data_IF_782199584428
#
_entry.id   IF_782199584428
#
_cell.length_a   1.000
_cell.length_b   1.000
_cell.length_c   1.000
_cell.angle_alpha   90.00
_cell.angle_beta   90.00
_cell.angle_gamma   90.00
#
_symmetry.space_group_name_H-M   'P 1'
#
loop_
_entity.id
_entity.type
_entity.pdbx_description
1 polymer ?
#
# COMPACT_ATOMS: atom_id res chain seq x y z
N UNK A 1 5.75 -8.29 -16.79
CA UNK A 1 4.57 -8.58 -16.70
C UNK A 1 3.98 -7.57 -15.85
N UNK A 2 4.48 -6.52 -15.17
CA UNK A 2 3.40 -5.13 -14.67
C UNK A 2 3.16 -4.77 -15.89
N UNK A 3 1.71 -4.72 -16.23
CA UNK A 3 0.75 -4.12 -17.17
C UNK A 3 1.12 -2.91 -17.36
N UNK A 4 1.49 -2.28 -18.90
CA UNK A 4 1.78 -0.94 -19.57
C UNK A 4 0.89 0.21 -18.92
N UNK A 5 -0.25 -0.40 -18.37
CA UNK A 5 -1.05 0.55 -18.12
C UNK A 5 -1.17 0.66 -16.70
N UNK A 6 -0.98 -0.22 -15.62
CA UNK A 6 -0.66 0.11 -14.20
C UNK A 6 0.47 1.23 -14.48
N UNK A 7 1.88 0.51 -14.60
CA UNK A 7 3.06 1.69 -15.15
C UNK A 7 2.89 3.00 -15.35
N UNK A 8 2.12 2.84 -16.44
CA UNK A 8 1.66 4.54 -17.01
C UNK A 8 0.88 5.36 -16.10
N UNK A 9 -0.10 4.64 -15.52
CA UNK A 9 -0.77 5.39 -13.90
C UNK A 9 -0.19 5.65 -12.90
N UNK A 10 1.02 4.86 -12.70
CA UNK A 10 1.97 5.10 -11.68
C UNK A 10 2.87 6.41 -12.16
N UNK A 11 3.44 6.03 -13.34
CA UNK A 11 4.54 7.39 -13.97
C UNK A 11 3.48 8.72 -13.94
N UNK A 12 2.38 8.65 -14.99
CA UNK A 12 1.83 10.48 -14.76
C UNK A 12 1.39 10.49 -13.26
N UNK A 13 1.21 9.66 -12.56
CA UNK A 13 0.82 10.04 -11.20
C UNK A 13 2.03 10.95 -10.82
N UNK A 14 3.31 10.34 -10.45
CA UNK A 14 4.23 10.90 -10.39
C UNK A 14 4.99 12.29 -11.20
N UNK A 15 4.72 12.46 -12.25
CA UNK A 15 4.95 13.13 -13.26
C UNK A 15 4.25 14.54 -12.80
N UNK A 16 3.21 14.28 -12.15
CA UNK A 16 1.98 15.44 -12.12
C UNK A 16 2.62 16.32 -10.43
N UNK A 17 3.41 14.74 -9.64
CA UNK A 17 4.09 15.67 -8.04
C UNK A 17 5.21 16.04 -8.75
N UNK A 18 5.85 16.09 -9.52
CA UNK A 18 7.15 16.10 -9.81
C UNK A 18 7.31 17.98 -10.67
N UNK A 19 5.77 17.95 -11.21
CA UNK A 19 5.48 19.19 -11.85
C UNK A 19 6.01 20.22 -10.45
N UNK A 20 4.94 19.85 -9.61
CA UNK A 20 5.06 20.49 -7.80
C UNK A 20 6.15 20.46 -7.07
N UNK A 21 7.68 20.05 -7.72
CA UNK A 21 8.23 19.76 -6.74
C UNK A 21 7.87 18.93 -5.44
N UNK A 22 6.74 18.44 -5.08
CA UNK A 22 6.28 17.86 -4.30
C UNK A 22 6.63 16.26 -3.66
N UNK A 23 7.89 15.82 -4.34
CA UNK A 23 8.41 14.13 -4.08
C UNK A 23 9.66 14.14 -3.69
N UNK A 24 9.90 13.34 -2.79
CA UNK A 24 11.16 12.86 -2.45
C UNK A 24 11.86 11.82 -2.88
N UNK A 25 11.05 11.35 -4.27
CA UNK A 25 11.83 10.79 -5.83
C UNK A 25 10.96 11.30 -6.50
N UNK A 26 11.62 11.12 -7.73
CA UNK A 26 11.15 11.84 -9.29
C UNK A 26 11.73 10.86 -10.13
N UNK A 27 11.12 10.94 -11.39
CA UNK A 27 11.14 10.41 -12.72
C UNK A 27 12.42 10.73 -12.91
N UNK A 28 13.46 9.50 -13.55
CA UNK A 28 15.35 10.53 -14.26
C UNK A 28 15.24 10.07 -15.74
N UNK A 29 14.27 9.60 -16.07
CA UNK A 29 13.94 9.38 -17.22
C UNK A 29 12.98 9.37 -18.27
N UNK A 30 11.65 10.20 -18.21
CA UNK A 30 10.34 9.84 -19.07
C UNK A 30 10.27 9.33 -20.03
N UNK A 31 11.03 9.24 -20.75
CA UNK A 31 11.47 8.18 -22.22
C UNK A 31 11.77 6.97 -22.24
N UNK A 32 12.39 6.66 -21.47
CA UNK A 32 12.80 5.47 -20.94
C UNK A 32 12.17 4.55 -20.98
N UNK A 33 11.82 3.23 -21.22
CA UNK A 33 10.98 2.55 -21.47
C UNK A 33 11.85 1.17 -20.65
N UNK A 34 11.98 0.39 -19.76
CA UNK A 34 11.17 1.24 -19.02
C UNK A 34 11.75 2.02 -18.15
N UNK A 35 10.43 3.10 -17.00
CA UNK A 35 10.90 4.23 -16.42
C UNK A 35 11.72 4.20 -14.85
N UNK A 36 11.99 4.77 -15.21
CA UNK A 36 13.64 5.02 -13.49
C UNK A 36 13.29 6.25 -12.72
N UNK A 37 13.63 5.51 -11.32
CA UNK A 37 13.61 6.50 -10.14
C UNK A 37 14.71 6.72 -9.82
N UNK A 38 14.76 8.16 -9.81
CA UNK A 38 15.71 8.75 -8.79
C UNK A 38 15.54 9.42 -7.48
N UNK A 39 16.28 9.70 -6.62
CA UNK A 39 16.49 10.48 -5.23
C UNK A 39 16.53 11.86 -5.93
N UNK A 40 15.42 12.46 -5.70
CA UNK A 40 15.11 14.17 -5.69
C UNK A 40 16.45 15.21 -4.82
N UNK A 41 16.83 15.82 -5.23
CA UNK A 41 17.57 17.11 -4.18
C UNK A 41 17.19 17.32 -3.44
N UNK A 42 17.86 17.62 -2.15
CA UNK A 42 17.42 18.09 -1.11
C UNK A 42 16.67 19.68 -1.14
N UNK A 43 17.08 20.23 -2.17
CA UNK A 43 16.50 21.91 -2.39
C UNK A 43 15.05 21.78 -3.18
N UNK A 44 14.72 20.80 -3.53
CA UNK A 44 13.47 20.29 -4.03
C UNK A 44 11.99 20.31 -2.88
N UNK A 45 12.50 19.46 -1.74
CA UNK A 45 11.69 19.26 -1.03
C UNK A 45 11.74 19.84 0.51
N UNK A 46 12.64 20.83 0.51
CA UNK A 46 12.91 21.65 1.76
C UNK A 46 11.99 21.98 2.62
N UNK A 47 10.92 22.53 1.90
CA UNK A 47 9.42 22.85 2.52
C UNK A 47 8.91 21.58 2.78
N UNK A 48 8.94 20.59 2.29
CA UNK A 48 8.24 19.36 2.56
C UNK A 48 8.21 19.13 4.08
N UNK A 49 9.79 19.50 4.47
CA UNK A 49 10.82 18.77 5.58
C UNK A 49 9.75 20.09 6.75
N UNK A 50 10.13 20.95 6.00
CA UNK A 50 9.72 22.05 7.25
C UNK A 50 8.38 21.97 7.34
N UNK A 51 7.16 21.87 7.27
CA UNK A 51 5.86 21.48 6.95
C UNK A 51 5.41 19.99 7.78
N UNK A 52 6.24 18.85 7.53
CA UNK A 52 6.45 17.59 8.41
C UNK A 52 6.46 18.02 9.69
N UNK A 53 7.37 18.21 9.59
CA UNK A 53 8.05 19.38 11.36
C UNK A 53 6.86 19.79 11.64
N UNK A 54 6.66 20.95 11.62
CA UNK A 54 5.48 21.65 11.71
C UNK A 54 4.72 20.80 12.23
N UNK A 55 3.74 20.10 11.47
CA UNK A 55 2.59 19.37 11.72
C UNK A 55 2.86 18.40 12.71
N UNK A 56 3.99 17.40 13.08
CA UNK A 56 4.73 16.71 14.04
C UNK A 56 4.27 17.40 15.12
N UNK A 57 4.71 18.75 15.18
CA UNK A 57 5.00 19.62 16.30
C UNK A 57 3.41 20.02 16.96
N UNK A 58 2.85 20.08 15.86
CA UNK A 58 1.11 20.32 16.06
C UNK A 58 0.04 19.47 16.69
N UNK A 59 0.91 18.21 15.76
CA UNK A 59 -0.14 17.28 16.58
C UNK A 59 0.48 16.44 17.48
N UNK A 60 1.65 16.82 18.36
CA UNK A 60 2.36 16.60 19.68
C UNK A 60 1.99 17.55 20.83
N UNK A 61 1.12 18.69 20.25
CA UNK A 61 0.64 19.74 20.80
C UNK A 61 -0.68 19.86 20.80
N UNK A 62 -1.55 19.40 20.06
CA UNK A 62 -2.88 18.58 20.48
C UNK A 62 -3.17 17.33 20.60
N UNK A 63 -2.02 16.77 20.87
CA UNK A 63 -2.28 15.05 21.65
C UNK A 63 -1.85 15.53 23.06
N UNK A 64 -1.11 16.77 23.52
CA UNK A 64 -1.05 16.85 24.75
C UNK A 64 -1.82 17.49 25.47
N UNK A 65 -2.84 18.65 25.03
CA UNK A 65 -3.82 19.26 25.14
C UNK A 65 -5.22 18.11 24.88
N UNK A 66 -4.82 17.22 24.28
CA UNK A 66 -5.99 16.39 24.32
C UNK A 66 -6.19 15.30 25.54
N UNK A 67 -4.79 14.97 26.05
CA UNK A 67 -4.33 14.42 27.49
C UNK A 67 -4.87 15.14 28.82
N UNK A 68 -4.28 16.62 28.28
CA UNK A 68 -5.04 17.23 29.72
C UNK A 68 -6.72 17.72 29.67
N UNK A 69 -7.37 17.40 28.65
CA UNK A 69 -8.82 17.19 28.43
C UNK A 69 -9.32 15.80 28.97
N UNK A 70 -8.75 15.18 29.03
CA UNK A 70 -8.95 13.55 30.32
C UNK A 70 -9.38 13.82 31.35
N UNK A 71 -8.90 14.71 31.32
CA UNK A 71 -8.92 15.61 33.66
C UNK A 71 -10.18 16.22 33.35
N UNK A 72 -10.67 16.46 32.31
CA UNK A 72 -12.02 17.73 32.04
C UNK A 72 -13.62 16.72 32.26
N UNK A 73 -14.44 17.32 33.70
CA UNK A 73 -14.79 16.31 33.96
C UNK A 73 -16.74 15.99 32.91
N UNK A 74 -16.46 16.93 31.78
CA UNK A 74 -17.55 17.15 30.76
C UNK A 74 -16.96 16.49 29.56
N UNK A 75 -16.74 15.18 29.16
CA UNK A 75 -15.54 15.19 28.36
C UNK A 75 -16.91 14.84 26.85
N UNK A 76 -17.08 15.19 25.67
CA UNK A 76 -17.51 14.69 24.82
C UNK A 76 -16.46 13.50 24.10
N UNK A 77 -17.26 12.25 24.04
CA UNK A 77 -16.12 11.50 24.03
C UNK A 77 -16.34 10.76 22.61
N UNK A 78 -17.23 11.21 21.57
CA UNK A 78 -16.92 11.53 20.43
C UNK A 78 -16.26 12.28 19.42
N UNK A 79 -16.55 13.77 20.08
CA UNK A 79 -15.36 14.35 19.41
C UNK A 79 -14.01 13.96 19.58
N UNK A 80 -13.60 13.91 21.10
CA UNK A 80 -12.36 13.32 21.80
C UNK A 80 -11.72 11.91 20.73
N UNK A 81 -12.80 11.11 20.57
CA UNK A 81 -12.03 10.15 19.82
C UNK A 81 -12.10 10.27 17.80
N UNK A 82 -12.67 10.98 17.52
CA UNK A 82 -12.46 11.86 16.28
C UNK A 82 -11.05 12.47 16.65
N UNK A 83 -10.91 13.53 17.18
CA UNK A 83 -9.77 14.21 16.80
C UNK A 83 -8.38 13.35 17.83
N UNK A 84 -8.54 12.02 18.67
CA UNK A 84 -7.49 11.39 18.34
C UNK A 84 -7.36 10.49 17.60
N UNK A 85 -7.99 10.07 16.72
CA UNK A 85 -8.00 9.44 15.54
C UNK A 85 -7.15 10.15 14.23
N UNK A 86 -7.72 11.28 14.18
CA UNK A 86 -6.92 11.86 13.59
C UNK A 86 -5.91 12.72 13.61
N UNK A 87 -5.51 12.77 14.46
CA UNK A 87 -4.63 13.15 15.22
C UNK A 87 -3.67 12.01 14.80
N UNK A 88 -3.67 10.85 15.14
CA UNK A 88 -2.90 9.57 15.33
C UNK A 88 -2.61 9.72 13.57
N UNK A 89 -3.77 9.59 13.05
CA UNK A 89 -3.68 9.75 11.28
C UNK A 89 -2.43 10.21 10.77
N UNK A 90 -2.79 11.43 11.07
CA UNK A 90 -1.57 12.69 10.93
C UNK A 90 -0.03 12.66 10.87
N UNK A 91 -0.03 12.40 12.53
CA UNK A 91 0.96 11.53 12.83
C UNK A 91 1.78 10.61 12.20
N UNK A 92 0.93 9.84 11.93
CA UNK A 92 1.59 9.16 11.37
C UNK A 92 1.77 9.10 9.71
N UNK A 93 1.35 9.50 9.17
CA UNK A 93 1.62 10.04 8.21
C UNK A 93 2.65 10.90 7.51
N UNK A 94 2.87 11.92 8.71
CA UNK A 94 3.95 12.63 9.05
C UNK A 94 5.37 11.60 9.42
N UNK A 95 5.29 10.95 9.97
CA UNK A 95 6.51 10.25 10.49
C UNK A 95 6.96 8.98 9.02
N UNK A 96 6.00 8.92 8.23
CA UNK A 96 6.44 8.17 7.32
C UNK A 96 6.64 9.05 6.09
N UNK A 97 6.32 10.31 5.97
CA UNK A 97 6.74 11.23 5.41
C UNK A 97 8.52 11.63 5.24
N UNK A 98 8.72 11.13 6.45
CA UNK A 98 10.20 12.05 6.98
C UNK A 98 10.52 10.69 6.95
N UNK A 99 10.07 9.35 7.09
CA UNK A 99 11.10 7.88 6.79
C UNK A 99 11.59 8.22 5.34
N UNK A 100 10.40 8.31 4.51
CA UNK A 100 10.44 8.20 2.89
C UNK A 100 11.66 9.29 2.55
N UNK A 101 11.66 10.46 3.20
CA UNK A 101 13.05 11.43 3.31
C UNK A 101 13.92 10.69 3.40
N UNK A 102 13.90 10.07 4.42
CA UNK A 102 15.24 9.49 5.00
C UNK A 102 15.95 8.54 4.01
N UNK A 103 14.91 7.38 3.58
CA UNK A 103 15.22 6.37 2.77
C UNK A 103 15.28 6.23 1.37
N UNK A 104 14.49 7.69 0.64
CA UNK A 104 14.48 7.86 -0.46
C UNK A 104 15.39 7.13 -1.47
N UNK A 105 16.49 6.73 -1.41
CA UNK A 105 17.46 5.97 -2.32
C UNK A 105 17.33 4.63 -2.18
N UNK A 106 17.10 4.06 -1.29
CA UNK A 106 16.23 3.23 -1.27
C UNK A 106 15.21 2.51 -1.66
N UNK A 107 13.71 3.61 -1.66
CA UNK A 107 12.76 3.46 -2.66
C UNK A 107 13.02 3.39 -4.07
N UNK A 108 14.09 4.18 -4.13
CA UNK A 108 14.31 4.08 -5.61
C UNK A 108 14.99 3.26 -6.43
N UNK A 109 16.12 2.56 -5.47
CA UNK A 109 16.82 1.46 -5.88
C UNK A 109 15.57 0.12 -5.86
N UNK A 110 14.59 0.14 -4.74
CA UNK A 110 13.63 -0.96 -5.07
C UNK A 110 12.97 -1.00 -6.02
N UNK A 111 12.28 0.33 -6.50
CA UNK A 111 11.16 0.21 -7.71
C UNK A 111 12.08 -0.22 -8.69
N UNK A 112 13.05 0.39 -9.02
CA UNK A 112 14.01 -0.08 -9.89
C UNK A 112 14.37 -0.97 -10.41
N UNK A 113 14.63 -1.99 -9.37
CA UNK A 113 15.11 -3.30 -9.19
C UNK A 113 13.83 -3.94 -9.70
N UNK A 114 12.71 -4.10 -8.77
CA UNK A 114 11.85 -4.48 -9.57
C UNK A 114 11.38 -4.24 -10.81
N UNK A 115 11.19 -2.99 -11.36
CA UNK A 115 11.10 -2.84 -12.94
C UNK A 115 12.62 -4.04 -13.77
N UNK A 116 13.69 -3.98 -13.27
CA UNK A 116 14.67 -4.37 -13.94
C UNK A 116 14.75 -6.23 -13.91
N UNK A 117 14.40 -6.42 -12.62
CA UNK A 117 13.52 -7.45 -12.23
C UNK A 117 12.43 -8.36 -13.26
N UNK A 118 11.64 -7.75 -13.67
CA UNK A 118 10.00 -7.47 -14.51
C UNK A 118 10.85 -7.92 -15.94
N UNK A 119 11.94 -6.64 -16.39
CA UNK A 119 12.13 -6.98 -17.69
C UNK A 119 13.16 -7.99 -18.18
N UNK A 120 13.58 -8.65 -16.70
CA UNK A 120 14.90 -9.67 -17.20
C UNK A 120 13.79 -10.80 -17.53
N UNK A 121 13.10 -11.29 -16.79
CA UNK A 121 12.25 -12.28 -16.38
C UNK A 121 11.15 -12.46 -18.05
N UNK A 122 10.44 -11.37 -18.33
CA UNK A 122 9.81 -10.96 -19.22
C UNK A 122 11.05 -11.83 -20.70
N UNK A 123 12.22 -11.37 -20.92
CA UNK A 123 13.05 -11.70 -21.72
C UNK A 123 13.48 -13.03 -21.78
N UNK A 124 13.60 -13.07 -20.27
CA UNK A 124 13.82 -14.75 -20.65
C UNK A 124 12.64 -16.08 -20.33
N UNK A 125 11.26 -15.39 -20.19
CA UNK A 125 10.56 -16.58 -19.87
C UNK A 125 9.50 -16.23 -21.24
N UNK A 126 9.48 -15.42 -22.00
CA UNK A 126 8.95 -14.96 -23.28
C UNK A 126 8.28 -15.75 -23.94
N UNK A 127 8.83 -16.90 -23.83
CA UNK A 127 8.02 -18.19 -24.34
C UNK A 127 6.39 -18.53 -23.75
N UNK A 128 7.17 -19.11 -22.35
CA UNK A 128 6.02 -19.31 -20.77
C UNK A 128 5.22 -18.19 -21.15
N UNK A 129 5.11 -16.91 -21.49
CA UNK A 129 3.99 -15.97 -21.13
C UNK A 129 3.28 -15.88 -22.42
N UNK A 130 3.67 -16.13 -23.49
CA UNK A 130 2.91 -16.65 -25.12
C UNK A 130 2.21 -17.64 -24.61
N UNK A 131 2.73 -18.81 -23.89
CA UNK A 131 1.66 -19.94 -24.24
C UNK A 131 0.81 -19.87 -23.06
N UNK A 132 0.71 -19.27 -21.99
CA UNK A 132 -0.03 -19.30 -20.59
C UNK A 132 -0.86 -17.74 -20.93
N UNK A 133 -0.87 -17.22 -21.69
CA UNK A 133 -1.50 -15.56 -21.94
C UNK A 133 -3.07 -15.82 -22.08
N UNK A 134 -3.41 -16.82 -22.37
CA UNK A 134 -4.57 -17.23 -22.63
C UNK A 134 -5.71 -17.76 -21.66
N UNK A 135 -5.54 -17.38 -20.31
CA UNK A 135 -6.09 -17.90 -19.06
C UNK A 135 -7.04 -16.62 -18.48
N UNK A 136 -8.55 -16.97 -18.87
CA UNK A 136 -9.72 -15.99 -18.63
C UNK A 136 -9.11 -15.75 -17.10
N UNK A 137 -8.81 -16.37 -16.17
CA UNK A 137 -8.77 -15.84 -14.72
C UNK A 137 -7.53 -15.05 -14.12
N UNK A 138 -6.64 -14.78 -15.42
CA UNK A 138 -5.39 -13.97 -15.19
C UNK A 138 -5.96 -12.52 -15.40
N UNK A 139 -6.93 -12.19 -16.56
CA UNK A 139 -7.54 -10.91 -17.02
C UNK A 139 -8.40 -10.72 -15.69
N UNK A 140 -9.13 -11.13 -14.82
CA UNK A 140 -9.71 -10.16 -13.80
C UNK A 140 -9.12 -10.23 -12.29
N UNK A 141 -8.11 -10.83 -12.54
CA UNK A 141 -7.08 -10.22 -11.44
C UNK A 141 -6.26 -9.25 -12.03
N UNK A 142 -6.13 -9.23 -12.75
CA UNK A 142 -5.25 -7.71 -13.27
C UNK A 142 -5.98 -6.54 -13.35
N UNK A 143 -7.55 -6.72 -13.76
CA UNK A 143 -8.19 -5.59 -14.00
C UNK A 143 -8.67 -5.07 -12.59
N UNK A 144 -8.68 -6.19 -11.49
CA UNK A 144 -9.07 -5.48 -9.94
C UNK A 144 -7.75 -4.70 -9.49
N UNK A 145 -6.71 -5.08 -9.69
CA UNK A 145 -5.58 -4.45 -8.80
C UNK A 145 -5.29 -2.98 -10.32
N UNK A 146 -5.72 -3.34 -11.55
CA UNK A 146 -5.64 -1.61 -12.14
C UNK A 146 -6.69 -1.06 -11.56
N UNK A 147 -7.88 -1.15 -11.78
CA UNK A 147 -8.82 -0.63 -11.13
C UNK A 147 -8.43 0.19 -9.04
N UNK A 148 -7.86 -0.60 -8.88
CA UNK A 148 -7.39 -0.34 -7.00
C UNK A 148 -6.53 0.62 -7.36
N UNK A 149 -5.16 0.68 -8.22
CA UNK A 149 -4.24 1.45 -8.50
C UNK A 149 -4.84 2.30 -9.05
N UNK A 150 -6.03 2.62 -10.30
CA UNK A 150 -6.26 3.93 -10.54
C UNK A 150 -7.14 4.76 -9.47
N UNK A 151 -8.25 3.71 -9.17
CA UNK A 151 -8.87 4.55 -7.72
C UNK A 151 -8.02 5.40 -6.78
N UNK A 152 -6.97 4.29 -6.25
CA UNK A 152 -5.54 5.38 -5.47
C UNK A 152 -5.00 6.46 -6.17
N UNK A 153 -4.78 6.24 -7.10
CA UNK A 153 -4.19 7.45 -8.05
C UNK A 153 -5.26 8.62 -8.25
N UNK A 154 -6.84 8.29 -7.70
CA UNK A 154 -7.76 9.53 -8.35
C UNK A 154 -7.75 9.94 -7.18
N UNK A 155 -7.92 9.50 -5.63
CA UNK A 155 -8.27 9.98 -4.51
C UNK A 155 -7.11 11.04 -4.16
N UNK A 156 -5.79 10.40 -4.63
CA UNK A 156 -4.18 10.79 -4.10
C UNK A 156 -4.45 12.13 -4.96
N UNK A 157 -4.74 12.38 -5.62
CA UNK A 157 -5.03 13.50 -6.76
C UNK A 157 -5.82 14.23 -6.67
N UNK A 158 -7.19 14.36 -6.22
CA UNK A 158 -8.01 15.28 -6.02
C UNK A 158 -8.52 15.43 -4.16
N UNK A 159 -8.13 15.18 -3.20
CA UNK A 159 -8.30 14.99 -1.80
C UNK A 159 -7.40 16.25 -1.69
N UNK A 160 -6.42 16.35 -2.41
CA UNK A 160 -5.97 18.12 -2.16
C UNK A 160 -6.81 19.13 -2.23
N UNK A 161 -7.34 18.95 -2.90
CA UNK A 161 -8.65 19.85 -3.75
C UNK A 161 -10.01 20.29 -2.88
N UNK A 162 -10.11 18.81 -2.32
CA UNK A 162 -11.44 18.80 -1.42
C UNK A 162 -10.77 19.51 -0.39
N UNK A 163 -9.67 19.04 0.36
CA UNK A 163 -9.44 19.65 1.75
C UNK A 163 -9.29 20.80 1.40
N UNK A 164 -8.70 21.25 0.39
CA UNK A 164 -8.54 23.31 0.22
C UNK A 164 -10.26 24.01 0.57
N UNK A 165 -10.73 22.93 0.03
CA UNK A 165 -12.63 23.58 0.08
C UNK A 165 -12.89 23.28 1.51
N UNK A 166 -12.46 22.32 2.28
CA UNK A 166 -12.60 22.07 3.59
C UNK A 166 -11.91 22.81 4.78
N UNK A 167 -10.94 23.47 4.57
CA UNK A 167 -10.14 24.54 5.03
C UNK A 167 -10.90 26.02 4.81
N UNK A 168 -12.02 25.94 4.04
CA UNK A 168 -13.35 27.39 4.23
C UNK A 168 -13.97 27.00 5.40
N UNK A 169 -14.45 25.76 5.92
CA UNK A 169 -15.39 25.54 6.66
C UNK A 169 -14.44 26.10 8.47
N UNK A 170 -15.64 26.65 9.06
CA UNK A 170 -15.27 27.14 10.43
C UNK A 170 -14.94 25.71 11.33
N UNK A 171 -15.72 24.66 10.91
CA UNK A 171 -15.44 23.36 11.81
C UNK A 171 -13.81 23.02 11.61
N UNK A 172 -13.43 23.01 10.72
CA UNK A 172 -11.73 22.52 10.42
C UNK A 172 -10.55 22.95 11.53
N UNK A 173 -10.24 21.66 11.26
CA UNK A 173 -9.19 22.27 12.45
C UNK A 173 -7.88 23.21 12.14
N UNK A 174 -7.37 23.11 10.91
CA UNK A 174 -6.32 24.82 10.35
C UNK A 174 -7.44 26.00 10.19
N UNK A 175 -8.84 25.77 10.06
CA UNK A 175 -9.16 27.21 10.11
C UNK A 175 -9.61 28.04 11.24
N UNK A 176 -9.40 26.72 12.13
CA UNK A 176 -9.71 27.26 13.93
C UNK A 176 -8.42 27.50 14.70
N UNK A 177 -7.12 26.69 13.77
CA UNK A 177 -5.90 26.79 14.23
C UNK A 177 -5.11 28.66 13.38
N UNK A 178 -5.62 28.78 11.92
CA UNK A 178 -5.30 30.39 11.76
C UNK A 178 -6.08 31.01 12.30
N UNK A 179 -7.43 30.68 12.58
CA UNK A 179 -8.03 31.78 13.63
C UNK A 179 -7.59 32.28 14.99
N UNK A 180 -7.16 31.23 15.28
CA UNK A 180 -6.21 31.37 16.41
C UNK A 180 -5.26 32.16 16.59
N UNK A 181 -3.98 31.81 16.43
CA UNK A 181 -2.66 31.88 15.97
C UNK A 181 -2.83 33.87 15.29
N UNK A 182 -3.46 33.90 13.82
CA UNK A 182 -3.58 35.08 13.38
C UNK A 182 -4.35 35.99 13.37
N UNK A 183 -5.76 35.17 14.20
CA UNK A 183 -6.83 36.45 13.88
C UNK A 183 -7.56 36.30 13.02
N UNK A 184 -7.34 35.51 11.88
CA UNK A 184 -7.70 35.41 10.73
C UNK A 184 -8.52 34.52 10.39
N UNK A 185 -10.15 34.83 9.59
CA UNK A 185 -11.21 33.90 9.38
C UNK A 185 -10.73 34.12 7.80
N UNK A 186 -10.32 32.26 7.78
CA UNK A 186 -10.12 31.84 6.16
C UNK A 186 -11.27 31.76 5.21
N UNK A 187 -11.62 32.39 4.33
CA UNK A 187 -12.59 32.84 3.29
C UNK A 187 -12.11 32.57 1.93
N UNK A 188 -12.92 32.25 0.88
CA UNK A 188 -12.65 32.25 -0.74
C UNK A 188 -12.56 33.78 -1.04
N UNK A 189 -11.64 33.92 -0.49
CA UNK A 189 -11.03 36.15 -0.53
C UNK A 189 -9.84 35.21 -1.86
N UNK A 190 -9.75 36.22 -2.44
CA UNK A 190 -7.80 36.46 -3.19
C UNK A 190 -6.44 36.21 -2.07
N UNK A 191 -6.94 37.47 -0.67
CA UNK A 191 -6.03 37.41 0.06
C UNK A 191 -5.57 35.90 1.09
N UNK A 192 -6.82 34.98 0.75
CA UNK A 192 -6.38 33.93 1.34
C UNK A 192 -5.79 33.04 0.69
N UNK A 193 -6.14 33.07 -0.56
CA UNK A 193 -5.65 32.08 -1.74
C UNK A 193 -4.22 31.60 -1.31
N UNK A 194 -3.24 32.10 -0.90
CA UNK A 194 -2.22 31.77 -0.45
C UNK A 194 -1.82 30.74 0.38
N UNK A 195 -2.90 31.00 1.48
CA UNK A 195 -3.12 29.76 3.05
C UNK A 195 -3.46 28.64 2.11
N UNK A 196 -4.36 28.73 1.67
CA UNK A 196 -5.51 27.70 0.71
C UNK A 196 -4.56 26.87 -0.32
N UNK A 197 -3.53 27.30 -1.14
CA UNK A 197 -2.59 26.63 -1.86
C UNK A 197 -1.74 26.14 -1.15
N UNK A 198 -1.19 27.38 0.00
CA UNK A 198 -0.13 26.09 0.74
C UNK A 198 -1.00 25.09 2.01
N UNK A 199 -1.79 25.20 2.42
CA UNK A 199 -2.85 23.65 2.50
C UNK A 199 -2.97 22.91 1.98
N UNK A 200 -3.18 22.96 0.55
CA UNK A 200 -3.48 22.02 -0.56
C UNK A 200 -2.34 21.25 -1.01
N UNK A 201 -1.20 22.29 -0.97
CA UNK A 201 0.45 21.95 -1.21
C UNK A 201 0.64 20.42 -0.53
N UNK A 202 0.75 21.10 1.16
CA UNK A 202 1.06 20.20 2.27
C UNK A 202 0.17 18.59 2.04
N UNK A 203 -1.01 18.32 1.78
CA UNK A 203 -1.99 17.73 1.96
C UNK A 203 -1.27 16.81 0.20
N UNK A 204 -1.17 17.37 -1.26
CA UNK A 204 -0.39 17.02 -2.17
C UNK A 204 0.83 15.84 -1.44
N UNK A 205 1.65 16.57 -0.97
CA UNK A 205 2.76 16.35 -0.69
C UNK A 205 2.59 14.84 0.34
N UNK A 206 1.65 14.73 1.59
CA UNK A 206 1.08 13.62 2.07
C UNK A 206 0.75 12.72 1.16
N UNK A 207 0.05 12.78 0.26
CA UNK A 207 -1.22 12.11 -0.82
C UNK A 207 0.34 11.50 -1.45
N UNK A 208 1.24 12.04 -2.05
CA UNK A 208 2.28 11.60 -2.75
C UNK A 208 3.42 10.67 -2.09
N UNK A 209 3.35 10.52 -0.81
CA UNK A 209 3.78 9.88 0.28
C UNK A 209 3.01 8.56 0.26
N UNK A 210 1.67 8.88 0.92
CA UNK A 210 0.42 7.38 0.66
C UNK A 210 0.45 6.86 -0.83
N UNK A 211 0.51 7.57 -1.69
CA UNK A 211 0.41 6.94 -3.25
C UNK A 211 1.57 6.16 -3.48
N UNK A 212 3.00 6.79 -3.26
CA UNK A 212 3.87 5.93 -3.28
C UNK A 212 3.93 4.70 -2.72
N UNK A 213 3.75 4.51 -1.32
CA UNK A 213 3.69 3.45 -0.66
C UNK A 213 2.71 2.17 -1.02
N UNK A 214 0.92 2.56 -1.34
CA UNK A 214 0.61 1.63 -1.92
C UNK A 214 0.15 1.43 -3.24
N UNK A 215 0.82 2.65 -4.21
CA UNK A 215 0.77 2.12 -5.48
C UNK A 215 2.04 1.37 -6.19
N UNK A 216 2.90 1.50 -5.24
CA UNK A 216 4.39 0.07 -5.40
C UNK A 216 4.00 -1.43 -4.42
N UNK A 217 3.21 -1.34 -3.50
CA UNK A 217 2.45 -2.40 -3.00
C UNK A 217 1.55 -3.03 -3.66
N UNK A 218 0.61 -2.83 -4.84
CA UNK A 218 0.04 -3.02 -5.28
C UNK A 218 1.16 -3.67 -6.86
N UNK A 219 1.98 -2.49 -7.08
CA UNK A 219 2.81 -2.79 -8.76
C UNK A 219 3.57 -4.65 -7.94
N UNK A 220 4.20 -4.28 -6.92
CA UNK A 220 5.21 -5.42 -6.52
C UNK A 220 4.10 -6.61 -6.39
N UNK A 221 3.10 -6.79 -5.41
CA UNK A 221 1.73 -7.97 -5.25
C UNK A 221 1.33 -8.20 -7.03
N UNK A 222 1.10 -7.68 -8.07
CA UNK A 222 0.63 -7.77 -8.87
C UNK A 222 2.23 -8.63 -9.63
N UNK A 223 3.09 -8.01 -9.70
CA UNK A 223 4.63 -8.88 -10.36
C UNK A 223 4.79 -10.44 -9.68
N UNK A 224 4.99 -10.23 -8.03
CA UNK A 224 5.04 -11.57 -7.81
C UNK A 224 3.95 -12.78 -7.79
N UNK A 225 2.53 -12.39 -8.02
CA UNK A 225 1.91 -12.98 -7.64
C UNK A 225 1.62 -13.88 -9.23
N UNK A 226 1.82 -12.81 -10.78
CA UNK A 226 2.19 -13.39 -11.61
C UNK A 226 3.05 -14.40 -11.93
N UNK A 227 4.18 -13.92 -11.35
CA UNK A 227 5.43 -14.84 -11.57
C UNK A 227 5.56 -16.01 -10.98
N UNK A 228 4.66 -15.78 -9.59
CA UNK A 228 4.37 -17.53 -9.13
C UNK A 228 3.97 -17.84 -9.12
N UNK A 229 2.66 -17.53 -10.43
CA UNK A 229 1.76 -18.11 -11.12
C UNK A 229 2.28 -19.18 -12.52
N UNK A 230 2.66 -18.24 -13.12
CA UNK A 230 4.12 -18.69 -14.53
C UNK A 230 5.01 -19.75 -14.01
N UNK A 231 5.81 -19.56 -12.94
CA UNK A 231 6.75 -20.42 -12.59
C UNK A 231 6.12 -22.10 -11.90
N UNK A 232 5.11 -21.68 -10.95
CA UNK A 232 4.10 -22.73 -10.20
C UNK A 232 3.37 -23.84 -11.13
N UNK A 233 3.57 -24.72 -11.37
CA UNK A 233 2.71 -25.79 -11.69
C UNK A 233 1.39 -25.95 -11.56
N UNK A 234 0.25 -25.18 -12.32
CA UNK A 234 -1.08 -25.67 -12.20
C UNK A 234 -1.38 -27.61 -12.16
N UNK A 235 -1.11 -28.51 -10.88
CA UNK A 235 -1.51 -29.30 -10.99
C UNK A 235 -1.84 -30.08 -9.57
N UNK A 236 -2.89 -30.89 -9.43
CA UNK A 236 -3.27 -31.29 -8.26
C UNK A 236 -1.94 -32.10 -7.72
N UNK A 237 -1.78 -31.70 -6.10
CA UNK A 237 -1.23 -32.62 -5.36
C UNK A 237 -1.95 -34.09 -5.15
N UNK A 238 -2.72 -34.35 -5.93
CA UNK A 238 -3.23 -35.63 -5.11
C UNK A 238 -2.85 -36.49 -6.31
N UNK A 239 -1.63 -36.22 -7.50
CA UNK A 239 -1.35 -37.68 -8.60
C UNK A 239 -0.28 -36.67 -8.73
N UNK A 240 0.93 -36.68 -8.50
CA UNK A 240 2.28 -36.23 -8.71
C UNK A 240 2.57 -37.31 -9.99
N UNK A 241 2.26 -38.14 -10.18
CA UNK A 241 3.16 -39.65 -11.14
C UNK A 241 2.22 -39.16 -12.59
N UNK A 242 1.02 -39.09 -12.98
CA UNK A 242 0.35 -38.60 -14.07
C UNK A 242 0.87 -37.04 -14.70
N UNK A 243 0.89 -36.27 -13.82
CA UNK A 243 1.43 -34.68 -14.26
C UNK A 243 2.85 -34.47 -14.89
N UNK A 244 3.92 -35.67 -14.09
CA UNK A 244 5.41 -35.14 -14.49
C UNK A 244 5.52 -35.81 -15.99
N UNK A 245 5.25 -36.68 -16.42
CA UNK A 245 5.22 -37.05 -18.33
C UNK A 245 4.83 -35.88 -18.97
N UNK A 246 3.42 -35.38 -18.30
CA UNK A 246 2.77 -34.49 -19.66
C UNK A 246 3.12 -33.20 -19.60
N UNK A 247 4.37 -32.67 -18.56
CA UNK A 247 4.62 -31.26 -18.11
C UNK A 247 6.27 -31.73 -18.03
N UNK A 248 6.97 -32.48 -17.91
CA UNK A 248 8.49 -32.52 -17.91
C UNK A 248 8.46 -32.22 -19.81
N UNK A 249 7.90 -32.89 -20.90
CA UNK A 249 8.15 -32.20 -21.95
C UNK A 249 8.04 -30.71 -22.35
N UNK A 250 7.00 -30.11 -21.29
CA UNK A 250 6.79 -28.91 -21.39
C UNK A 250 8.24 -27.64 -20.59
N UNK A 251 8.45 -28.47 -20.09
CA UNK A 251 10.25 -27.79 -19.04
C UNK A 251 11.24 -28.38 -20.19
N UNK A 252 11.20 -29.14 -20.58
CA UNK A 252 12.32 -29.81 -21.69
C UNK A 252 11.96 -29.17 -23.03
N UNK A 253 10.98 -28.84 -23.58
CA UNK A 253 10.55 -28.40 -24.49
C UNK A 253 10.75 -26.93 -24.20
N UNK A 254 10.58 -26.00 -23.21
CA UNK A 254 10.97 -24.87 -23.19
C UNK A 254 12.80 -24.23 -22.56
N UNK A 255 13.62 -25.38 -22.45
CA UNK A 255 14.86 -25.07 -22.12
C UNK A 255 15.33 -24.67 -20.45
N UNK A 256 14.27 -24.79 -19.95
CA UNK A 256 13.80 -24.36 -18.53
C UNK A 256 14.98 -25.91 -18.13
N UNK A 257 15.42 -26.92 -18.04
CA UNK A 257 16.23 -28.07 -18.22
C UNK A 257 16.96 -28.58 -19.36
N UNK A 258 17.86 -26.97 -19.67
CA UNK A 258 18.81 -27.45 -20.36
C UNK A 258 19.33 -28.47 -19.50
N UNK A 259 20.19 -29.52 -19.61
CA UNK A 259 21.41 -29.74 -18.77
C UNK A 259 22.81 -28.96 -19.49
N UNK A 260 22.59 -27.70 -20.18
CA UNK A 260 23.41 -26.34 -19.71
C UNK A 260 22.66 -25.57 -18.98
N UNK A 261 23.37 -25.13 -17.94
CA UNK A 261 22.79 -24.48 -16.97
C UNK A 261 22.57 -22.82 -17.89
N UNK A 262 21.63 -22.16 -18.05
CA UNK A 262 21.12 -21.69 -18.72
C UNK A 262 20.21 -20.40 -18.00
N UNK A 263 19.34 -21.13 -17.12
CA UNK A 263 17.77 -20.73 -16.53
C UNK A 263 17.77 -21.32 -14.92
N UNK A 264 17.93 -20.92 -13.77
CA UNK A 264 17.95 -21.27 -12.89
C UNK A 264 16.85 -20.98 -12.24
N UNK A 265 15.51 -21.12 -12.08
CA UNK A 265 14.38 -21.03 -11.46
C UNK A 265 14.16 -21.09 -9.82
N UNK A 266 15.12 -21.40 -9.51
CA UNK A 266 15.83 -21.48 -7.73
C UNK A 266 16.17 -20.30 -7.35
N UNK A 267 17.34 -19.66 -8.99
CA UNK A 267 17.98 -17.87 -8.62
C UNK A 267 16.67 -17.06 -8.45
N UNK A 268 15.77 -17.29 -9.74
CA UNK A 268 15.31 -16.79 -9.52
C UNK A 268 14.25 -16.02 -8.49
N UNK A 269 13.52 -17.18 -8.08
CA UNK A 269 13.21 -17.48 -6.46
C UNK A 269 14.09 -16.47 -5.36
N UNK A 270 14.76 -16.85 -5.44
CA UNK A 270 15.98 -16.01 -4.32
C UNK A 270 15.79 -14.64 -4.89
N UNK A 271 15.92 -14.19 -5.96
CA UNK A 271 15.62 -12.68 -6.46
C UNK A 271 14.12 -12.15 -5.58
N UNK A 272 13.23 -12.86 -5.78
CA UNK A 272 11.98 -12.70 -5.25
C UNK A 272 12.31 -12.53 -3.80
N UNK A 273 12.73 -13.42 -3.06
CA UNK A 273 13.00 -13.57 -1.40
C UNK A 273 13.97 -12.18 -1.00
N UNK A 274 14.76 -11.88 -1.98
CA UNK A 274 15.93 -10.67 -1.76
C UNK A 274 14.79 -9.16 -1.54
N UNK A 275 14.10 -9.52 -2.87
CA UNK A 275 13.07 -7.86 -2.85
C UNK A 275 12.31 -7.90 -1.68
N UNK A 276 11.49 -9.10 -1.08
CA UNK A 276 10.42 -9.39 -0.05
C UNK A 276 11.53 -9.15 1.23
N UNK A 277 12.32 -9.01 1.20
CA UNK A 277 13.31 -8.65 2.51
C UNK A 277 13.31 -7.41 2.46
N UNK A 278 13.86 -6.58 1.46
CA UNK A 278 13.96 -5.01 1.23
C UNK A 278 12.58 -4.49 1.47
N UNK A 279 11.16 -5.20 0.85
CA UNK A 279 10.54 -4.63 0.92
C UNK A 279 9.59 -4.69 2.48
N UNK A 280 10.31 -5.62 3.25
CA UNK A 280 9.53 -5.74 4.70
C UNK A 280 10.30 -5.17 5.15
N UNK A 281 11.26 -5.16 5.44
CA UNK A 281 12.20 -3.61 5.57
C UNK A 281 11.48 -1.90 5.90
N UNK A 282 11.29 -1.81 4.84
CA UNK A 282 10.83 -0.51 4.32
C UNK A 282 9.10 -0.42 4.65
N UNK A 283 8.21 -1.03 4.01
CA UNK A 283 6.92 -1.22 4.11
C UNK A 283 6.34 -2.68 5.28
N UNK A 284 6.94 -3.01 5.60
CA UNK A 284 6.32 -4.18 6.60
C UNK A 284 5.69 -3.23 8.04
N UNK A 285 6.19 -2.29 8.48
CA UNK A 285 6.18 -1.34 9.11
C UNK A 285 4.65 -0.62 8.99
N UNK A 286 5.24 0.58 7.77
CA UNK A 286 3.60 0.95 7.22
C UNK A 286 2.65 0.05 6.89
N UNK A 287 3.06 -0.78 6.51
CA UNK A 287 1.10 -1.43 5.65
C UNK A 287 0.65 -1.93 7.16
N UNK A 288 0.99 -2.15 8.59
CA UNK A 288 0.25 -2.67 9.34
C UNK A 288 -0.30 -2.05 10.77
N UNK A 289 0.92 -1.38 10.88
CA UNK A 289 0.36 -0.79 12.28
C UNK A 289 -0.07 0.77 11.35
N UNK A 290 0.32 1.29 10.52
CA UNK A 290 -0.40 2.27 9.96
C UNK A 290 -1.74 2.48 9.03
N UNK A 291 -1.71 1.33 7.85
CA UNK A 291 -2.56 1.57 6.65
C UNK A 291 -3.69 0.62 7.42
N UNK A 292 -3.56 -0.64 7.88
CA UNK A 292 -4.47 -1.43 8.77
C UNK A 292 -5.02 -0.88 10.18
N UNK A 293 -4.24 0.06 10.86
CA UNK A 293 -4.89 1.06 12.13
C UNK A 293 -5.52 1.83 11.53
N UNK A 294 -5.19 2.46 10.39
CA UNK A 294 -6.17 3.83 10.07
C UNK A 294 -7.39 3.18 9.61
N UNK A 295 -7.30 2.17 8.38
CA UNK A 295 -8.59 1.37 8.43
C UNK A 295 -9.57 1.47 9.69
N UNK A 296 -8.83 0.47 10.32
CA UNK A 296 -9.91 0.37 11.41
C UNK A 296 -10.80 1.54 11.98
N UNK A 297 -9.89 2.38 12.72
CA UNK A 297 -10.05 3.62 13.17
C UNK A 297 -11.15 4.07 12.15
N UNK A 298 -10.81 4.31 10.58
CA UNK A 298 -11.93 4.98 10.03
C UNK A 298 -13.53 4.03 10.14
N UNK A 299 -13.00 2.53 9.80
CA UNK A 299 -14.03 2.15 9.84
C UNK A 299 -15.03 2.01 11.33
N UNK A 300 -14.06 2.11 12.33
CA UNK A 300 -14.71 1.99 13.80
C UNK A 300 -15.83 3.17 13.88
N UNK A 301 -15.00 4.87 13.76
CA UNK A 301 -16.15 5.97 13.41
C UNK A 301 -16.82 5.90 12.78
N UNK A 302 -17.12 6.04 11.80
CA UNK A 302 -17.95 5.31 10.30
C UNK A 302 -18.69 4.53 10.94
N UNK A 303 -18.62 3.63 11.45
CA UNK A 303 -19.75 2.66 11.97
C UNK A 303 -20.54 2.83 12.87
N UNK A 304 -19.80 3.62 13.93
CA UNK A 304 -20.40 4.08 15.08
C UNK A 304 -21.44 5.17 14.90
N UNK A 305 -20.91 5.94 13.95
CA UNK A 305 -21.91 7.04 13.63
C UNK A 305 -23.17 6.89 12.71
N UNK A 306 -23.01 5.80 12.12
CA UNK A 306 -24.16 4.99 11.42
C UNK A 306 -24.90 4.38 12.08
N UNK A 307 -24.54 4.17 13.63
CA UNK A 307 -25.64 3.28 14.55
C UNK A 307 -26.17 4.80 15.55
N UNK A 308 -25.27 5.86 15.84
CA UNK A 308 -25.82 6.97 16.72
C UNK A 308 -26.56 8.53 16.16
N UNK A 309 -26.17 8.56 14.63
CA UNK A 309 -26.51 9.72 14.07
C UNK A 309 -26.89 9.52 13.01
N UNK A 310 -27.22 8.04 12.30
CA UNK A 310 -28.25 8.11 11.11
C UNK A 310 -29.87 8.66 11.03
N UNK A 311 -30.14 8.88 12.26
CA UNK A 311 -31.88 9.04 12.52
C UNK A 311 -31.37 10.69 12.13
N UNK A 312 -30.40 11.33 12.62
CA UNK A 312 -30.31 12.82 12.94
C UNK A 312 -29.41 13.20 11.48
N UNK A 313 -28.49 12.59 10.65
CA UNK A 313 -28.28 12.90 9.56
C UNK A 313 -29.16 12.72 8.51
N UNK A 314 -28.69 14.10 7.27
CA UNK A 314 -29.56 14.51 6.03
C UNK A 314 -29.31 12.53 5.07
N UNK A 315 -29.81 12.52 4.46
CA UNK A 315 -29.40 11.27 3.53
C UNK A 315 -27.63 11.37 2.54
N UNK A 316 -27.63 12.55 2.08
CA UNK A 316 -26.01 12.38 1.45
C UNK A 316 -25.39 12.06 2.43
N UNK A 317 -25.01 12.60 3.40
CA UNK A 317 -24.09 12.42 4.41
C UNK A 317 -24.03 10.63 5.11
N UNK A 318 -25.27 10.19 5.54
CA UNK A 318 -25.43 8.68 5.56
C UNK A 318 -25.03 8.04 4.52
N UNK A 319 -25.65 8.23 3.31
CA UNK A 319 -24.66 6.97 2.03
C UNK A 319 -23.56 7.69 2.02
N UNK A 320 -22.59 8.69 2.43
CA UNK A 320 -21.18 8.69 2.40
C UNK A 320 -20.19 7.99 3.70
N UNK A 321 -21.20 7.74 4.71
CA UNK A 321 -20.62 7.13 5.89
C UNK A 321 -20.78 5.49 5.97
N UNK A 322 -21.95 5.36 5.04
CA UNK A 322 -22.07 3.86 4.75
C UNK A 322 -21.13 3.26 3.73
N UNK A 323 -20.88 4.17 2.75
CA UNK A 323 -19.92 3.96 1.66
C UNK A 323 -18.65 3.95 2.51
N UNK A 324 -17.68 4.85 3.10
CA UNK A 324 -16.39 4.67 3.97
C UNK A 324 -16.42 2.78 5.17
N UNK A 325 -18.10 3.13 5.39
CA UNK A 325 -17.31 1.60 5.85
C UNK A 325 -17.45 0.52 5.14
N UNK A 326 -18.23 0.40 3.72
CA UNK A 326 -18.17 -0.63 3.10
C UNK A 326 -16.51 -0.67 2.29
N UNK A 327 -16.49 0.57 1.84
CA UNK A 327 -14.76 0.57 1.44
C UNK A 327 -13.96 0.38 2.12
N UNK A 328 -14.01 0.52 3.61
CA UNK A 328 -12.62 0.28 4.56
C UNK A 328 -12.46 -1.32 4.36
N UNK A 329 -13.84 -1.78 4.68
CA UNK A 329 -13.94 -3.32 4.74
C UNK A 329 -13.41 -4.29 3.46
N UNK A 330 -14.05 -3.39 1.96
CA UNK A 330 -13.16 -3.88 1.03
C UNK A 330 -11.73 -4.17 0.72
N UNK A 331 -10.85 -2.87 1.01
CA UNK A 331 -9.74 -2.57 1.08
C UNK A 331 -9.45 -3.28 1.87
N UNK A 332 -9.68 -4.11 3.18
CA UNK A 332 -8.84 -4.63 4.14
C UNK A 332 -9.45 -6.37 3.71
N UNK A 333 -10.16 -6.66 2.96
CA UNK A 333 -10.53 -8.28 2.48
C UNK A 333 -9.82 -8.17 1.27
N UNK A 334 -9.83 -7.36 0.29
CA UNK A 334 -9.14 -7.08 -0.65
C UNK A 334 -7.30 -7.61 -0.57
N UNK A 335 -6.90 -6.38 0.35
CA UNK A 335 -5.43 -6.92 0.83
C UNK A 335 -5.55 -7.67 1.02
N UNK A 336 -5.77 -8.33 2.20
CA UNK A 336 -5.83 -10.09 2.92
C UNK A 336 -5.44 -10.95 2.11
N UNK A 337 -6.51 -10.60 1.20
CA UNK A 337 -6.78 -12.20 -0.01
C UNK A 337 -5.92 -12.28 -0.38
N UNK A 338 -5.14 -11.04 -1.43
CA UNK A 338 -4.61 -11.16 -2.29
C UNK A 338 -2.52 -11.44 -2.02
N UNK A 339 -2.30 -10.78 -0.15
CA UNK A 339 -1.29 -11.70 0.64
C UNK A 339 -1.44 -13.01 0.77
N UNK A 340 -2.27 -13.48 1.07
CA UNK A 340 -2.53 -14.60 1.60
C UNK A 340 -3.04 -15.51 0.76
N UNK A 341 -2.76 -15.26 -0.86
CA UNK A 341 -2.93 -15.61 -2.17
C UNK A 341 -1.28 -15.80 -2.52
N UNK A 342 -0.32 -15.26 -2.67
CA UNK A 342 0.92 -14.55 -2.88
C UNK A 342 1.76 -15.74 -2.04
N UNK A 343 1.41 -15.31 -0.33
CA UNK A 343 2.37 -16.53 0.68
C UNK A 343 1.77 -18.30 -0.01
N UNK A 344 0.17 -18.21 -0.35
CA UNK A 344 0.13 -19.57 -0.16
C UNK A 344 0.52 -20.36 -1.95
N UNK A 345 0.65 -19.37 -2.90
CA UNK A 345 1.25 -19.53 -4.43
C UNK A 345 3.24 -19.95 -3.78
N UNK A 346 3.45 -19.11 -3.54
CA UNK A 346 5.07 -19.22 -2.56
C UNK A 346 5.08 -20.60 -1.53
N UNK A 347 4.39 -20.84 -1.03
CA UNK A 347 4.27 -22.27 -0.37
C UNK A 347 4.25 -23.94 -1.01
N UNK A 348 2.87 -23.56 -2.13
CA UNK A 348 3.12 -24.67 -3.42
C UNK A 348 4.15 -24.36 -4.22
N UNK A 349 5.05 -23.99 -4.22
CA UNK A 349 6.32 -23.51 -5.17
C UNK A 349 7.84 -24.08 -4.81
N UNK A 350 7.60 -23.85 -3.45
CA UNK A 350 8.82 -24.48 -2.29
C UNK A 350 8.38 -26.03 -2.42
N UNK A 351 6.95 -26.23 -1.59
CA UNK A 351 7.01 -27.81 -2.11
C UNK A 351 7.26 -28.67 -3.38
N UNK A 352 6.77 -28.02 -4.26
CA UNK A 352 6.73 -28.77 -5.22
C UNK A 352 8.34 -28.65 -5.78
N UNK A 353 9.16 -27.82 -5.75
CA UNK A 353 10.58 -27.93 -5.70
C UNK A 353 11.41 -28.84 -4.89
N UNK A 354 11.16 -28.59 -3.27
CA UNK A 354 11.88 -30.18 -2.23
C UNK A 354 11.06 -31.48 -2.94
N UNK A 355 9.90 -31.85 -3.50
CA UNK A 355 9.91 -33.06 -3.63
C UNK A 355 10.21 -33.23 -4.78
N UNK A 356 10.68 -32.22 -5.69
CA UNK A 356 11.63 -32.70 -7.34
C UNK A 356 13.25 -32.91 -7.34
N UNK A 357 13.48 -32.06 -5.77
CA UNK A 357 14.99 -32.28 -6.33
C UNK A 357 15.60 -33.35 -4.95
N UNK A 358 16.69 -34.12 -5.09
CA UNK A 358 17.51 -35.05 -4.12
C UNK A 358 17.64 -34.52 -3.02
N UNK A 359 17.80 -34.75 -2.03
CA UNK A 359 17.97 -33.86 -0.32
C UNK A 359 19.48 -33.56 -0.84
N UNK A 360 20.56 -34.17 -1.10
CA UNK A 360 21.64 -34.43 -0.86
C UNK A 360 22.35 -33.44 -2.94
N UNK A 361 21.41 -33.31 -3.22
CA UNK A 361 21.93 -32.52 -4.30
C UNK A 361 22.21 -30.98 -4.02
N UNK A 362 22.90 -30.21 -4.75
CA UNK A 362 23.40 -28.75 -4.59
C UNK A 362 21.78 -28.12 -5.06
N UNK A 363 21.18 -28.67 -6.00
CA UNK A 363 19.46 -27.75 -6.34
C UNK A 363 18.49 -27.84 -5.38
N UNK A 364 18.67 -29.42 -4.24
CA UNK A 364 18.14 -29.80 -3.33
C UNK A 364 18.06 -28.94 -2.01
N UNK A 365 20.02 -28.78 -1.56
CA UNK A 365 20.18 -27.79 -0.61
C UNK A 365 19.86 -26.67 -0.78
N UNK A 366 19.48 -25.75 -1.97
CA UNK A 366 18.72 -24.49 -2.14
C UNK A 366 17.68 -24.84 -2.49
N UNK A 367 17.13 -25.52 -2.52
CA UNK A 367 15.00 -25.54 -2.57
C UNK A 367 15.15 -25.79 -1.11
N UNK A 368 15.66 -27.03 -0.37
CA UNK A 368 15.54 -26.68 1.16
C UNK A 368 15.64 -25.58 1.88
N UNK A 369 16.62 -24.58 1.57
CA UNK A 369 16.92 -23.26 2.03
C UNK A 369 15.90 -21.93 1.76
N UNK A 370 15.01 -22.44 0.55
CA UNK A 370 13.81 -21.88 0.26
C UNK A 370 12.92 -21.32 1.65
N UNK A 371 12.62 -20.01 1.88
CA UNK A 371 11.71 -19.59 2.59
C UNK A 371 10.65 -19.00 1.90
N UNK A 372 9.39 -19.00 2.62
CA UNK A 372 7.79 -18.48 1.74
C UNK A 372 8.07 -16.84 1.42
N UNK A 373 7.50 -16.35 0.79
CA UNK A 373 7.24 -14.96 0.48
C UNK A 373 6.35 -14.85 1.32
N UNK A 374 6.31 -13.07 2.38
CA UNK A 374 5.09 -13.00 2.93
C UNK A 374 5.25 -12.11 3.31
N UNK A 375 4.72 -10.81 3.10
CA UNK A 375 4.83 -9.42 4.06
C UNK A 375 4.52 -9.50 5.45
N UNK A 376 5.79 -9.79 6.06
CA UNK A 376 5.48 -9.60 7.69
C UNK A 376 5.24 -7.88 7.84
N UNK A 377 4.61 -8.07 8.98
CA UNK A 377 4.26 -6.76 9.86
C UNK A 377 5.83 -6.75 11.04
N UNK A 378 5.56 -5.37 11.25
CA UNK A 378 6.67 -5.41 12.73
C UNK A 378 6.75 -6.57 13.51
N UNK A 379 7.45 -6.24 14.32
CA UNK A 379 8.64 -6.98 15.32
C UNK A 379 7.23 -6.90 16.75
N UNK A 380 6.54 -8.00 16.99
CA UNK A 380 6.89 -9.43 16.91
C UNK A 380 5.84 -9.98 15.62
N UNK A 381 6.70 -10.52 14.45
CA UNK A 381 6.05 -10.34 13.21
C UNK A 381 4.33 -11.24 13.34
N UNK A 382 3.60 -10.07 13.17
CA UNK A 382 2.26 -10.65 12.90
C UNK A 382 2.45 -10.97 11.14
N UNK A 383 2.00 -12.27 10.94
CA UNK A 383 1.80 -12.68 9.59
C UNK A 383 0.28 -12.21 8.85
N UNK A 384 0.33 -11.86 7.59
CA UNK A 384 -1.23 -11.16 7.61
C UNK A 384 -1.54 -13.06 6.37
N UNK A 385 -2.90 -13.24 7.45
CA UNK A 385 -3.12 -14.40 6.70
C UNK A 385 -4.71 -14.42 6.21
N UNK A 386 -5.35 -15.55 5.61
CA UNK A 386 -6.94 -15.14 5.47
C UNK A 386 -7.47 -15.21 6.78
N UNK A 387 -7.25 -15.81 7.90
CA UNK A 387 -7.86 -14.80 9.58
C UNK A 387 -8.02 -14.21 9.70
N UNK A 388 -6.59 -13.20 9.31
CA UNK A 388 -6.28 -11.63 9.67
C UNK A 388 -7.87 -10.93 9.27
N UNK A 389 -8.41 -11.24 8.66
CA UNK A 389 -9.54 -10.64 8.10
C UNK A 389 -10.76 -10.35 9.10
N UNK A 390 -10.63 -11.96 9.66
CA UNK A 390 -11.88 -12.01 10.59
C UNK A 390 -11.86 -11.57 11.46
N UNK A 391 -10.27 -11.94 11.92
CA UNK A 391 -9.59 -11.05 13.41
C UNK A 391 -10.36 -9.41 13.12
N UNK A 392 -9.83 -8.75 12.05
CA UNK A 392 -10.48 -7.46 11.88
C UNK A 392 -11.60 -7.27 12.26
N UNK A 393 -12.63 -7.53 11.49
CA UNK A 393 -13.56 -7.54 11.55
C UNK A 393 -14.61 -7.54 13.24
N UNK A 394 -14.21 -8.59 13.72
CA UNK A 394 -14.31 -9.05 15.26
C UNK A 394 -13.71 -8.11 16.25
N UNK A 395 -12.54 -7.54 16.16
CA UNK A 395 -11.91 -6.21 16.18
C UNK A 395 -12.62 -4.86 16.51
N UNK A 396 -13.34 -4.94 15.49
CA UNK A 396 -14.18 -3.59 14.99
C UNK A 396 -15.78 -3.93 15.89
N UNK A 397 -16.05 -5.19 15.35
CA UNK A 397 -17.29 -5.47 15.79
C UNK A 397 -17.37 -5.47 17.42
N UNK A 398 -16.43 -5.86 18.32
CA UNK A 398 -16.06 -5.72 19.51
C UNK A 398 -15.76 -4.62 20.34
N UNK A 399 -14.97 -3.75 19.48
CA UNK A 399 -14.97 -2.19 19.94
C UNK A 399 -16.01 -1.30 20.09
N UNK A 400 -16.75 -1.65 18.85
CA UNK A 400 -18.19 -1.17 18.60
C UNK A 400 -19.22 -1.54 19.62
N UNK A 401 -19.33 -2.66 20.02
CA UNK A 401 -20.26 -2.95 21.36
C UNK A 401 -19.54 -2.82 22.48
N UNK A 402 -18.75 -2.31 22.93
CA UNK A 402 -18.24 -1.91 23.43
C UNK A 402 -18.76 -0.23 24.15
N UNK A 403 -18.58 0.18 22.97
CA UNK A 403 -18.52 2.06 22.93
C UNK A 403 -20.07 2.10 22.85
N UNK A 404 -21.15 1.21 22.50
CA UNK A 404 -22.20 1.10 22.20
C UNK A 404 -22.96 1.15 24.07
N UNK A 405 -22.22 -0.14 24.52
CA UNK A 405 -22.39 0.17 25.76
C UNK A 405 -22.50 0.90 27.31
N UNK A 406 -21.25 1.51 26.44
CA UNK A 406 -20.89 2.86 27.32
C UNK A 406 -21.32 3.91 27.30
N UNK A 407 -21.88 4.59 26.36
CA UNK A 407 -22.58 5.51 25.85
C UNK A 407 -23.88 5.24 25.42
#
# INVERSE_FOLDING_TARGET
MITKRMLKIYTERLRLTDQFQCTPISISSPESCPPTLRSSKWKHFSLFVIFSMSTVIYVVTCGTRTLFRLWESKLNLVHFLVDAVFGQAVLAICTLSIWMIRSRRDHAKMFNGLIKLDSEFKKKLQFIVLQNADGCHFRNQNLSLEMLMFATCLVTTFLPVVYGLTMLDKADPIHRAVKYLFHWRVRLRWNFLPVLMSGMYFVLQLCSVGFHYLGFSILYFHSITVWLKLITPRGSLNNPGKFLLKKTSLWKKTDLISQQDRFNILQIYRQFQVLDRYINAVYGHFLVTLHMGVLLGIALIASYMCIRSLHVLNFAPQVLIILCVVVAIAIMYFEVRHLSNMSNLSDKFIKICGARYRRKSVKGKVAVSLWTLHIRSGSPFFTIKHSSFLQFVYQLMTVLATLLLTT
#
